data_IF_203537499894
#
_entry.id   IF_203537499894
#
_cell.length_a   1.000
_cell.length_b   1.000
_cell.length_c   1.000
_cell.angle_alpha   90.00
_cell.angle_beta   90.00
_cell.angle_gamma   90.00
#
_symmetry.space_group_name_H-M   'P 1'
#
loop_
_entity.id
_entity.type
_entity.pdbx_description
1 polymer ?
#
# COMPACT_ATOMS: atom_id res chain seq x y z
N UNK A 1 4.06 6.68 -16.48
CA UNK A 1 5.36 5.73 -17.61
C UNK A 1 5.07 4.53 -16.89
N UNK A 2 5.68 4.78 -15.71
CA UNK A 2 5.25 3.03 -14.78
C UNK A 2 4.00 2.43 -14.78
N UNK A 3 2.61 3.27 -14.20
CA UNK A 3 1.48 2.82 -14.03
C UNK A 3 0.77 2.72 -15.60
N UNK A 4 1.46 3.02 -16.11
CA UNK A 4 0.90 3.20 -17.77
C UNK A 4 1.06 1.51 -17.97
N UNK A 5 2.50 1.30 -18.15
CA UNK A 5 3.30 -0.21 -18.59
C UNK A 5 2.45 -1.03 -17.86
N UNK A 6 2.23 -1.02 -16.35
CA UNK A 6 1.71 -1.98 -15.20
C UNK A 6 0.19 -2.23 -16.38
N UNK A 7 -0.59 -1.31 -16.44
CA UNK A 7 -2.03 -1.23 -17.06
C UNK A 7 -2.12 -2.31 -18.29
N UNK A 8 -1.13 -1.73 -18.88
CA UNK A 8 -1.43 -2.50 -21.13
C UNK A 8 -1.09 -4.11 -20.40
N UNK A 9 0.10 -4.34 -19.47
CA UNK A 9 0.46 -5.67 -18.86
C UNK A 9 -0.17 -6.24 -18.36
N UNK A 10 -1.72 -5.46 -17.96
CA UNK A 10 -2.46 -5.98 -17.37
C UNK A 10 -3.80 -6.32 -18.43
N UNK A 11 -3.90 -5.54 -19.31
CA UNK A 11 -5.08 -5.66 -20.25
C UNK A 11 -4.64 -6.44 -21.43
N UNK A 12 -3.18 -6.91 -22.08
CA UNK A 12 -2.69 -7.46 -22.70
C UNK A 12 -2.95 -8.43 -22.28
N UNK A 13 -2.82 -9.11 -20.90
CA UNK A 13 -2.47 -10.31 -20.07
C UNK A 13 -3.42 -10.77 -19.74
N UNK A 14 -4.77 -10.05 -19.72
CA UNK A 14 -6.04 -10.66 -19.57
C UNK A 14 -7.39 -10.06 -21.03
N UNK A 15 -6.41 -10.01 -21.75
CA UNK A 15 -6.95 -9.20 -22.93
C UNK A 15 -8.04 -10.73 -23.81
N UNK A 16 -9.39 -10.54 -24.01
CA UNK A 16 -10.45 -11.25 -24.01
C UNK A 16 -10.35 -12.10 -25.89
N UNK A 17 -9.28 -11.02 -26.52
CA UNK A 17 -9.33 -11.65 -27.79
C UNK A 17 -8.13 -12.76 -28.13
N UNK A 18 -7.35 -12.90 -27.20
CA UNK A 18 -6.13 -13.75 -27.25
C UNK A 18 -6.61 -15.55 -25.97
N UNK A 19 -7.99 -14.58 -25.34
CA UNK A 19 -8.31 -15.74 -23.96
C UNK A 19 -10.01 -15.56 -23.75
N UNK A 20 -10.57 -16.14 -25.01
CA UNK A 20 -11.93 -15.62 -25.00
C UNK A 20 -12.55 -15.01 -23.73
N UNK A 21 -13.48 -13.88 -23.72
CA UNK A 21 -13.89 -13.27 -22.61
C UNK A 21 -15.17 -14.88 -21.54
N UNK A 22 -15.24 -15.42 -22.37
CA UNK A 22 -15.78 -16.61 -21.91
C UNK A 22 -15.14 -18.09 -21.40
N UNK A 23 -14.04 -17.89 -21.86
CA UNK A 23 -12.87 -18.60 -21.01
C UNK A 23 -12.45 -18.32 -19.76
N UNK A 24 -12.12 -16.90 -19.50
CA UNK A 24 -11.78 -16.63 -18.31
C UNK A 24 -12.77 -16.38 -17.42
N UNK A 25 -13.90 -16.21 -18.10
CA UNK A 25 -15.28 -16.40 -17.33
C UNK A 25 -15.61 -17.79 -16.58
N UNK A 26 -14.89 -19.07 -17.53
CA UNK A 26 -14.98 -19.78 -17.03
C UNK A 26 -13.94 -21.11 -16.09
N UNK A 27 -12.89 -19.85 -15.92
CA UNK A 27 -12.12 -20.19 -14.94
C UNK A 27 -12.45 -20.58 -13.87
N UNK A 28 -11.87 -21.63 -13.08
CA UNK A 28 -11.90 -21.71 -11.48
C UNK A 28 -11.32 -20.77 -11.00
N UNK A 29 -11.68 -20.35 -9.73
CA UNK A 29 -10.52 -19.48 -8.98
C UNK A 29 -9.53 -19.45 -9.15
N UNK A 30 -9.08 -20.50 -8.57
CA UNK A 30 -7.44 -20.65 -8.35
C UNK A 30 -6.65 -20.69 -9.17
N UNK A 31 -7.14 -20.74 -10.72
CA UNK A 31 -6.38 -20.54 -11.88
C UNK A 31 -6.16 -18.93 -12.49
N UNK A 32 -7.89 -18.16 -12.33
CA UNK A 32 -7.44 -16.95 -12.06
C UNK A 32 -6.80 -16.18 -11.41
N UNK A 33 -6.63 -16.45 -10.36
CA UNK A 33 -5.85 -16.13 -8.83
C UNK A 33 -4.45 -15.98 -9.34
N UNK A 34 -3.76 -17.20 -9.98
CA UNK A 34 -2.53 -17.25 -10.39
C UNK A 34 -2.53 -16.86 -11.52
N UNK A 35 -3.43 -16.67 -12.80
CA UNK A 35 -3.25 -15.61 -13.55
C UNK A 35 -2.92 -14.31 -13.75
N UNK A 36 -3.76 -13.77 -12.81
CA UNK A 36 -3.82 -12.34 -12.20
C UNK A 36 -2.53 -11.97 -11.73
N UNK A 37 -1.78 -12.63 -10.64
CA UNK A 37 -0.75 -12.77 -10.62
C UNK A 37 0.73 -12.31 -11.48
N UNK A 38 0.29 -13.72 -12.49
CA UNK A 38 1.47 -13.68 -14.03
C UNK A 38 0.95 -12.87 -14.88
N UNK A 39 0.22 -12.17 -15.08
CA UNK A 39 0.09 -10.96 -15.68
C UNK A 39 0.64 -9.73 -14.77
N UNK A 40 0.24 -9.09 -13.89
CA UNK A 40 0.87 -8.87 -12.77
C UNK A 40 2.83 -8.36 -12.91
N UNK A 41 3.22 -9.93 -12.51
CA UNK A 41 4.71 -10.44 -13.03
C UNK A 41 5.20 -9.86 -14.22
N UNK A 42 4.33 -10.29 -14.89
CA UNK A 42 4.79 -10.06 -16.50
C UNK A 42 5.00 -7.97 -16.51
N UNK A 43 4.20 -7.61 -16.06
CA UNK A 43 3.90 -5.94 -16.38
C UNK A 43 5.35 -5.69 -15.10
N UNK A 44 5.45 -6.17 -14.32
CA UNK A 44 6.90 -5.91 -13.55
C UNK A 44 7.93 -6.05 -14.41
N UNK A 45 8.41 -7.33 -15.22
CA UNK A 45 9.39 -7.46 -15.87
C UNK A 45 9.58 -6.00 -17.04
N UNK A 46 8.34 -6.33 -17.82
CA UNK A 46 8.27 -5.07 -18.59
C UNK A 46 9.35 -3.73 -17.80
N UNK A 47 8.08 -3.10 -16.77
CA UNK A 47 9.04 -2.25 -15.80
C UNK A 47 10.66 -1.91 -15.90
N UNK A 48 10.98 -2.97 -15.33
CA UNK A 48 12.62 -3.46 -14.85
C UNK A 48 13.01 -3.26 -16.45
N UNK A 49 13.08 -4.23 -17.37
CA UNK A 49 13.65 -4.28 -18.71
C UNK A 49 13.27 -2.70 -19.42
N UNK A 50 12.77 -2.06 -19.18
CA UNK A 50 12.43 -0.53 -19.87
C UNK A 50 13.29 0.69 -18.97
N UNK A 51 13.06 0.23 -17.77
CA UNK A 51 14.34 1.52 -17.01
C UNK A 51 15.74 0.57 -17.04
N UNK A 52 15.87 -0.55 -17.59
CA UNK A 52 17.07 -0.83 -17.49
C UNK A 52 17.72 -0.15 -18.88
N UNK A 53 16.92 0.07 -19.77
CA UNK A 53 17.28 0.36 -21.38
C UNK A 53 16.96 2.42 -21.32
N UNK A 54 16.30 2.90 -20.88
CA UNK A 54 16.35 4.33 -20.55
C UNK A 54 16.92 4.74 -19.20
N UNK A 55 17.91 5.30 -19.15
CA UNK A 55 18.32 5.95 -17.68
C UNK A 55 17.83 6.76 -17.42
N UNK A 56 16.80 7.63 -17.68
CA UNK A 56 15.30 8.67 -17.02
C UNK A 56 15.01 7.95 -16.88
N UNK A 57 14.46 6.52 -16.26
CA UNK A 57 13.40 5.95 -16.12
C UNK A 57 14.10 4.96 -14.86
N UNK A 58 15.24 4.89 -14.54
CA UNK A 58 16.06 4.50 -13.58
C UNK A 58 15.05 4.86 -11.96
N UNK A 59 14.81 3.57 -11.21
CA UNK A 59 13.82 3.62 -10.33
C UNK A 59 12.46 3.84 -10.69
N UNK A 60 11.89 3.97 -11.31
CA UNK A 60 10.71 3.73 -11.65
C UNK A 60 9.67 3.18 -11.18
N UNK A 61 8.73 3.28 -10.74
CA UNK A 61 7.64 2.07 -10.02
C UNK A 61 6.51 2.58 -9.84
N UNK A 62 5.63 1.53 -9.20
CA UNK A 62 4.29 1.87 -9.39
C UNK A 62 3.35 0.74 -8.48
N UNK A 63 2.11 1.19 -7.99
CA UNK A 63 1.66 -0.09 -7.25
C UNK A 63 0.25 -0.64 -8.32
N UNK A 64 -0.01 -1.46 -7.90
CA UNK A 64 -1.50 -2.28 -9.06
C UNK A 64 -1.95 -2.93 -7.60
N UNK A 65 -3.22 -2.69 -8.11
CA UNK A 65 -4.50 -3.26 -7.52
C UNK A 65 -5.60 -3.11 -8.15
N UNK A 66 -5.91 -5.06 -8.25
CA UNK A 66 -6.78 -5.46 -9.73
C UNK A 66 -7.93 -6.07 -8.66
N UNK A 67 -8.96 -5.88 -9.18
CA UNK A 67 -10.20 -6.70 -9.06
C UNK A 67 -10.64 -7.10 -10.06
N UNK A 68 -11.10 -8.76 -10.34
CA UNK A 68 -11.53 -9.40 -10.96
C UNK A 68 -12.95 -9.74 -10.66
N UNK A 69 -14.00 -9.08 -10.79
CA UNK A 69 -15.82 -9.65 -10.21
C UNK A 69 -16.44 -10.46 -10.91
N UNK A 70 -16.54 -11.76 -10.70
CA UNK A 70 -17.84 -12.80 -11.22
C UNK A 70 -18.74 -13.30 -10.66
N UNK A 71 -20.24 -12.42 -10.53
CA UNK A 71 -21.47 -12.74 -9.81
C UNK A 71 -21.18 -11.52 -8.12
N UNK A 72 -21.30 -12.38 -7.41
CA UNK A 72 -20.74 -12.66 -6.03
C UNK A 72 -19.31 -12.69 -5.62
N UNK A 73 -19.06 -13.19 -6.41
CA UNK A 73 -16.98 -13.11 -6.31
C UNK A 73 -16.32 -12.62 -6.52
N UNK A 74 -15.10 -11.93 -5.70
CA UNK A 74 -14.07 -10.63 -5.95
C UNK A 74 -12.88 -11.68 -6.00
N UNK A 75 -11.86 -11.47 -6.82
CA UNK A 75 -10.38 -11.96 -6.40
C UNK A 75 -9.98 -10.74 -7.02
N UNK A 76 -8.61 -9.99 -5.68
CA UNK A 76 -8.04 -8.82 -5.92
C UNK A 76 -6.43 -9.41 -5.97
N UNK A 77 -5.87 -8.99 -6.75
CA UNK A 77 -4.53 -9.78 -7.08
C UNK A 77 -3.62 -7.78 -6.72
N UNK A 78 -2.52 -7.77 -5.68
CA UNK A 78 -2.11 -6.67 -5.05
C UNK A 78 -0.60 -6.28 -4.75
N UNK A 79 -0.08 -5.48 -5.30
CA UNK A 79 1.45 -4.59 -4.69
C UNK A 79 1.34 -3.16 -4.86
N UNK A 80 1.34 -2.98 -3.49
CA UNK A 80 2.10 -1.42 -2.96
C UNK A 80 1.40 -0.80 -1.94
N UNK A 81 0.83 0.08 -1.62
CA UNK A 81 -0.24 0.97 -0.62
C UNK A 81 -1.02 0.95 -1.28
N UNK A 82 -1.88 1.04 -2.80
CA UNK A 82 -3.36 1.44 -2.97
C UNK A 82 -4.03 -0.16 -2.40
N UNK A 83 -4.98 0.22 -2.07
CA UNK A 83 -6.17 -0.39 -0.83
C UNK A 83 -7.33 -0.77 -1.90
N UNK A 84 -7.50 -2.45 -1.56
CA UNK A 84 -8.98 -2.13 -2.06
C UNK A 84 -9.48 -2.57 -0.19
N UNK A 85 -11.43 -2.31 -0.36
CA UNK A 85 -12.02 -1.56 0.46
C UNK A 85 -13.27 -2.96 0.59
N UNK A 86 -13.65 -3.33 1.14
CA UNK A 86 -15.47 -4.15 1.01
C UNK A 86 -15.83 -3.24 2.09
N UNK A 87 -16.74 -2.76 1.32
CA UNK A 87 -18.33 -1.96 2.31
C UNK A 87 -19.27 -2.61 2.43
N UNK A 88 -19.69 -3.24 4.05
CA UNK A 88 -20.74 -4.01 3.73
C UNK A 88 -21.84 -3.27 4.03
N UNK A 89 -22.56 -3.50 3.33
CA UNK A 89 -24.22 -2.60 3.47
C UNK A 89 -25.25 -2.72 4.60
N UNK A 90 -25.25 -3.91 5.36
CA UNK A 90 -26.20 -4.22 5.84
C UNK A 90 -25.65 -3.63 7.24
N UNK A 91 -24.45 -3.79 7.81
CA UNK A 91 -23.36 -3.32 8.89
C UNK A 91 -23.12 -2.54 8.96
N UNK A 92 -23.13 -2.21 7.82
CA UNK A 92 -22.23 -0.45 7.70
C UNK A 92 -20.74 -0.20 8.02
N UNK A 93 -20.26 -1.42 7.89
CA UNK A 93 -18.69 -1.56 7.95
C UNK A 93 -18.22 -1.68 6.76
N UNK A 94 -16.93 -1.00 7.07
CA UNK A 94 -15.88 -1.17 5.89
C UNK A 94 -14.46 -1.77 7.06
N UNK A 95 -14.49 -2.72 5.60
CA UNK A 95 -13.06 -3.49 5.59
C UNK A 95 -11.71 -3.46 4.63
N UNK A 96 -10.43 -3.00 5.31
CA UNK A 96 -9.55 -3.24 4.20
C UNK A 96 -9.26 -4.59 3.72
N UNK A 97 -9.52 -5.18 2.69
CA UNK A 97 -9.06 -6.13 2.23
C UNK A 97 -7.52 -6.56 1.79
N UNK A 98 -6.79 -5.29 1.15
CA UNK A 98 -5.28 -5.70 1.11
C UNK A 98 -4.52 -5.16 2.03
N UNK A 99 -3.28 -5.98 2.41
CA UNK A 99 -2.24 -5.07 3.59
C UNK A 99 -0.99 -4.38 2.69
N UNK A 100 -1.06 -3.39 3.15
CA UNK A 100 -0.16 -2.31 2.47
C UNK A 100 1.35 -2.67 2.54
N UNK A 101 1.98 -2.82 1.17
CA UNK A 101 3.45 -3.27 1.31
C UNK A 101 4.06 -1.99 1.58
N UNK A 102 3.98 -1.22 2.65
CA UNK A 102 4.75 -0.13 3.20
C UNK A 102 5.63 -0.32 4.19
N UNK A 103 7.19 -0.01 4.74
CA UNK A 103 7.73 0.06 5.57
C UNK A 103 7.09 0.37 6.90
N UNK A 104 6.35 1.20 7.01
CA UNK A 104 5.48 1.72 8.55
C UNK A 104 4.36 0.58 8.82
N UNK A 105 3.98 -0.27 7.52
CA UNK A 105 2.56 -0.67 8.01
C UNK A 105 3.33 -2.54 8.40
N UNK A 106 4.61 -2.74 7.71
CA UNK A 106 5.12 -3.55 8.20
C UNK A 106 5.74 -3.39 9.99
N UNK A 107 6.38 -2.45 10.33
CA UNK A 107 6.55 -2.17 11.73
C UNK A 107 5.12 -1.81 12.84
N UNK A 108 4.21 -1.64 11.85
CA UNK A 108 3.05 -2.01 12.87
C UNK A 108 2.64 -3.25 13.20
N UNK A 109 2.86 -4.07 11.93
CA UNK A 109 2.14 -5.20 11.63
C UNK A 109 3.38 -6.36 12.95
N UNK A 110 4.49 -5.70 13.38
CA UNK A 110 6.03 -6.42 14.13
C UNK A 110 5.50 -5.44 15.17
N UNK A 111 4.19 -4.71 15.79
CA UNK A 111 4.24 -4.20 17.36
C UNK A 111 4.95 -3.27 17.54
N UNK A 112 6.01 -2.58 16.58
CA UNK A 112 6.92 -1.28 16.35
C UNK A 112 6.54 -0.15 16.63
N UNK A 113 5.44 0.38 15.98
CA UNK A 113 4.16 1.10 15.80
C UNK A 113 3.19 0.67 16.18
N UNK A 114 2.56 2.02 16.71
CA UNK A 114 0.84 1.92 16.36
C UNK A 114 0.60 2.83 14.82
N UNK A 115 -0.67 2.10 14.70
CA UNK A 115 -1.38 2.96 13.43
C UNK A 115 -0.98 4.61 13.52
N UNK A 116 -1.29 5.39 14.35
CA UNK A 116 -1.65 6.26 14.49
C UNK A 116 -0.15 6.81 14.31
N UNK A 117 1.20 6.21 15.30
CA UNK A 117 2.63 6.20 14.33
C UNK A 117 2.88 6.62 13.22
N UNK A 118 2.26 5.20 12.50
CA UNK A 118 2.53 4.89 11.54
C UNK A 118 2.22 6.50 10.49
N UNK A 119 0.91 6.76 10.42
CA UNK A 119 0.53 8.05 9.70
C UNK A 119 1.33 9.16 10.05
N UNK A 120 1.97 9.59 10.86
CA UNK A 120 3.30 10.78 10.76
C UNK A 120 4.30 10.01 10.75
N UNK A 121 4.84 9.18 10.51
CA UNK A 121 5.98 8.94 10.43
C UNK A 121 6.72 9.24 9.25
N UNK A 122 8.08 9.43 9.19
CA UNK A 122 9.10 9.88 8.09
C UNK A 122 8.90 9.30 6.91
N UNK A 123 8.94 7.97 7.37
CA UNK A 123 8.89 6.80 6.10
C UNK A 123 8.04 6.20 5.42
N UNK A 124 6.14 7.08 5.85
CA UNK A 124 5.02 6.35 5.48
C UNK A 124 5.68 6.54 4.04
N UNK A 125 5.47 7.04 3.45
CA UNK A 125 5.63 6.86 1.78
C UNK A 125 6.38 5.97 1.30
N UNK A 126 7.57 5.05 2.04
CA UNK A 126 8.36 4.11 1.99
C UNK A 126 7.88 2.96 1.35
N UNK A 127 7.67 2.07 0.27
CA UNK A 127 7.47 0.96 0.14
C UNK A 127 8.12 0.10 0.02
N UNK A 128 8.73 -0.96 0.51
CA UNK A 128 9.50 -2.26 0.37
C UNK A 128 8.96 -2.97 -1.07
N UNK A 129 7.61 -3.07 -1.42
CA UNK A 129 7.09 -4.02 -2.89
C UNK A 129 6.57 -3.31 -3.90
N UNK A 130 6.61 -2.78 -4.57
CA UNK A 130 6.47 -2.09 -5.96
C UNK A 130 6.75 -3.01 -7.28
N UNK A 131 5.98 -2.61 -8.51
CA UNK A 131 6.57 -3.29 -9.41
C UNK A 131 7.58 -1.92 -10.27
N UNK A 132 8.62 -2.64 -10.55
CA UNK A 132 9.65 -2.07 -10.90
C UNK A 132 10.67 -1.92 -10.05
N UNK A 133 10.71 -2.02 -8.92
CA UNK A 133 11.76 -2.37 -7.79
C UNK A 133 12.79 -3.27 -7.89
N UNK A 134 12.29 -4.35 -8.05
CA UNK A 134 13.19 -6.18 -8.27
C UNK A 134 12.96 -6.81 -9.34
N UNK A 135 13.50 -7.82 -9.63
CA UNK A 135 13.21 -8.67 -10.83
C UNK A 135 11.84 -9.35 -10.32
N UNK A 136 11.90 -10.16 -9.14
CA UNK A 136 11.45 -10.75 -8.49
C UNK A 136 10.10 -10.34 -7.69
N UNK A 137 9.13 -10.61 -8.20
CA UNK A 137 8.04 -9.89 -7.80
C UNK A 137 6.75 -10.82 -7.01
N UNK A 138 6.67 -10.29 -5.73
CA UNK A 138 5.45 -11.14 -4.96
C UNK A 138 4.32 -10.68 -4.86
N UNK A 139 3.20 -11.44 -5.55
CA UNK A 139 1.65 -10.95 -5.30
C UNK A 139 1.01 -11.67 -4.57
N UNK A 140 0.18 -10.41 -3.91
CA UNK A 140 -0.86 -10.70 -3.12
C UNK A 140 -2.08 -10.98 -3.55
N UNK A 141 -2.48 -12.31 -3.49
CA UNK A 141 -3.83 -12.58 -3.80
C UNK A 141 -4.99 -12.82 -2.71
N UNK A 142 -6.47 -12.32 -2.80
CA UNK A 142 -7.33 -12.04 -1.83
C UNK A 142 -8.84 -12.60 -2.69
N UNK A 143 -9.47 -13.36 -1.83
CA UNK A 143 -10.81 -13.89 -2.34
C UNK A 143 -12.01 -12.91 -1.49
N UNK A 144 -12.68 -12.61 -2.24
CA UNK A 144 -13.87 -11.65 -1.39
C UNK A 144 -15.02 -12.21 -1.93
N UNK A 145 -16.37 -12.30 -0.64
CA UNK A 145 -17.64 -12.97 -1.35
C UNK A 145 -18.01 -11.51 -1.31
N UNK A 146 -19.15 -11.42 -2.50
CA UNK A 146 -19.64 -10.02 -2.43
C UNK A 146 -21.15 -10.14 -2.36
N UNK A 147 -21.99 -9.55 -1.19
CA UNK A 147 -23.25 -9.60 -0.85
C UNK A 147 -24.33 -8.05 -2.23
N UNK A 148 -25.36 -8.63 -2.39
CA UNK A 148 -26.31 -8.02 -2.87
C UNK A 148 -25.85 -6.01 -2.04
N UNK A 149 -25.87 -5.07 -2.59
CA UNK A 149 -26.21 -3.90 -2.17
C UNK A 149 -24.24 -3.33 -1.93
N UNK A 150 -23.44 -4.15 -1.33
CA UNK A 150 -22.23 -4.55 -1.08
C UNK A 150 -21.33 -3.32 -1.80
N UNK A 151 -20.45 -2.75 -1.70
CA UNK A 151 -19.42 -1.76 -2.44
C UNK A 151 -17.93 -2.35 -2.42
N UNK A 152 -17.08 -2.93 -3.67
CA UNK A 152 -16.09 -2.89 -3.40
C UNK A 152 -15.45 -1.62 -4.03
N UNK A 153 -14.30 -1.14 -3.38
CA UNK A 153 -13.63 0.12 -3.18
C UNK A 153 -12.46 -0.16 -3.73
N UNK A 154 -11.63 0.60 -5.00
CA UNK A 154 -10.63 0.15 -5.00
C UNK A 154 -9.81 2.14 -4.92
N UNK A 155 -8.46 2.28 -4.51
CA UNK A 155 -8.13 3.48 -4.37
C UNK A 155 -6.66 3.69 -4.23
N UNK A 156 -5.94 4.74 -4.72
CA UNK A 156 -4.81 5.43 -4.21
C UNK A 156 -4.49 5.66 -2.91
N UNK A 157 -3.41 5.55 -2.03
CA UNK A 157 -2.87 6.35 -0.95
C UNK A 157 -3.24 7.54 -1.06
N UNK A 158 -3.56 8.52 -2.08
CA UNK A 158 -3.95 9.71 -2.16
C UNK A 158 -5.68 10.36 -1.80
N UNK A 159 -5.97 8.85 -1.85
CA UNK A 159 -7.56 9.18 -0.36
C UNK A 159 -6.92 8.86 0.45
N UNK A 160 -6.22 7.75 0.64
CA UNK A 160 -6.94 7.44 2.40
C UNK A 160 -5.96 8.17 3.21
N UNK A 161 -4.64 9.02 2.27
CA UNK A 161 -3.97 9.62 3.54
C UNK A 161 -4.96 11.21 3.80
N UNK A 162 -5.74 11.19 3.18
CA UNK A 162 -6.37 12.33 3.40
C UNK A 162 -8.36 12.09 4.28
N UNK A 163 -8.88 10.94 3.72
CA UNK A 163 -10.49 10.62 4.02
C UNK A 163 -9.78 9.37 4.90
N UNK A 164 -10.96 9.30 6.00
CA UNK A 164 -10.68 7.61 7.17
C UNK A 164 -11.55 7.00 6.39
N UNK A 165 -11.27 5.53 6.71
CA UNK A 165 -12.33 4.89 6.31
C UNK A 165 -13.61 4.71 7.06
N UNK A 166 -13.83 5.15 7.90
CA UNK A 166 -15.71 5.10 8.29
C UNK A 166 -15.98 6.93 7.46
N UNK A 167 -15.38 7.45 7.27
CA UNK A 167 -15.75 8.31 6.09
C UNK A 167 -15.97 7.97 4.98
N UNK A 168 -15.16 6.98 3.99
CA UNK A 168 -15.14 6.65 3.15
C UNK A 168 -16.92 5.89 2.56
N UNK A 169 -16.84 4.68 4.27
CA UNK A 169 -18.14 3.99 4.33
C UNK A 169 -19.07 4.69 4.35
N UNK A 170 -19.67 5.70 4.84
CA UNK A 170 -20.29 7.08 5.23
C UNK A 170 -20.96 7.50 3.87
N UNK A 171 -19.82 8.20 3.20
CA UNK A 171 -20.25 8.65 1.88
C UNK A 171 -20.80 7.81 1.14
N UNK A 172 -19.90 6.59 0.71
CA UNK A 172 -20.59 5.34 -0.46
C UNK A 172 -22.01 4.70 0.16
N UNK A 173 -22.65 4.60 1.48
CA UNK A 173 -23.41 4.37 1.85
C UNK A 173 -24.24 5.48 1.79
N UNK A 174 -24.06 6.70 1.91
CA UNK A 174 -25.15 8.04 1.53
C UNK A 174 -25.68 7.79 0.40
N UNK A 175 -24.87 7.06 -0.96
CA UNK A 175 -25.17 8.01 -2.19
C UNK A 175 -24.98 6.51 -3.26
N UNK A 176 -26.22 6.15 -3.58
CA UNK A 176 -26.71 4.80 -4.34
C UNK A 176 -25.73 5.19 -5.91
N UNK A 177 -25.55 6.09 -6.23
CA UNK A 177 -24.91 6.44 -7.29
C UNK A 177 -23.28 6.06 -6.99
N UNK A 178 -23.05 5.03 -7.57
CA UNK A 178 -21.08 4.79 -7.59
C UNK A 178 -20.64 6.30 -8.26
N UNK A 179 -20.55 6.91 -9.08
CA UNK A 179 -19.99 7.81 -9.26
C UNK A 179 -19.96 9.06 -8.71
N UNK A 180 -20.93 9.29 -8.25
CA UNK A 180 -21.04 10.67 -7.39
C UNK A 180 -20.35 10.52 -6.27
N UNK A 181 -20.78 9.55 -5.45
CA UNK A 181 -20.10 8.84 -4.21
C UNK A 181 -18.28 9.18 -4.27
N UNK A 182 -18.00 8.30 -5.88
CA UNK A 182 -16.39 8.19 -6.27
C UNK A 182 -16.20 9.91 -5.94
N UNK A 183 -16.46 10.99 -6.97
CA UNK A 183 -16.24 12.52 -7.01
C UNK A 183 -16.32 13.16 -5.52
N UNK A 184 -17.67 12.68 -4.52
CA UNK A 184 -17.48 13.62 -3.53
C UNK A 184 -16.08 12.67 -2.73
N UNK A 185 -15.56 11.72 -2.50
CA UNK A 185 -14.77 11.00 -1.75
C UNK A 185 -13.55 11.93 -2.68
N UNK A 186 -12.99 12.03 -4.03
CA UNK A 186 -11.89 13.14 -4.65
C UNK A 186 -11.77 14.38 -4.11
N UNK A 187 -13.55 14.79 -4.38
CA UNK A 187 -13.74 16.10 -3.71
C UNK A 187 -12.63 16.22 -2.47
N UNK A 188 -13.56 15.61 -1.67
CA UNK A 188 -13.08 15.60 0.06
C UNK A 188 -11.67 15.16 0.45
N UNK A 189 -10.55 14.63 -0.37
CA UNK A 189 -9.30 14.68 -0.81
C UNK A 189 -8.56 16.02 -0.91
N UNK A 190 -9.17 16.15 -2.16
CA UNK A 190 -8.74 17.45 -2.72
C UNK A 190 -8.68 18.54 -1.74
N UNK A 191 -9.96 18.98 -0.84
CA UNK A 191 -9.91 19.83 -0.33
C UNK A 191 -9.31 19.74 1.34
N UNK A 192 -8.63 18.38 1.39
CA UNK A 192 -8.03 18.34 2.72
C UNK A 192 -6.19 18.19 2.46
N UNK A 193 -5.83 18.41 1.36
CA UNK A 193 -4.39 18.54 0.91
C UNK A 193 -4.86 18.59 -0.69
N UNK A 194 -4.79 17.26 -0.96
CA UNK A 194 -4.64 17.24 -2.32
C UNK A 194 -2.96 17.30 -3.28
N UNK A 195 -2.43 16.38 -2.05
CA UNK A 195 -1.01 16.70 -2.69
C UNK A 195 -0.63 15.44 -3.68
N UNK A 196 -1.30 14.64 -3.75
CA UNK A 196 -0.95 13.75 -4.77
C UNK A 196 -2.37 13.74 -5.48
N UNK A 197 -2.14 12.28 -6.33
CA UNK A 197 -2.64 12.09 -7.02
C UNK A 197 -4.13 10.69 -6.65
N UNK A 198 -5.33 11.94 -6.75
CA UNK A 198 -6.31 10.42 -6.01
C UNK A 198 -7.21 9.89 -7.17
N UNK A 199 -6.85 8.54 -7.22
CA UNK A 199 -7.58 7.58 -8.00
C UNK A 199 -9.02 7.23 -6.71
N UNK A 200 -9.85 6.72 -7.48
CA UNK A 200 -11.25 5.79 -6.45
C UNK A 200 -11.73 5.11 -7.78
N UNK A 201 -11.97 3.66 -7.30
CA UNK A 201 -12.91 2.76 -8.47
C UNK A 201 -13.72 2.03 -7.44
N UNK A 202 -15.36 2.11 -7.68
CA UNK A 202 -16.59 1.97 -7.03
C UNK A 202 -17.35 0.50 -7.30
N UNK A 203 -17.53 -0.43 -7.47
CA UNK A 203 -17.94 -1.61 -7.91
C UNK A 203 -19.24 -1.57 -6.99
N UNK A 204 -20.55 -1.48 -7.41
CA UNK A 204 -21.62 -1.59 -6.54
C UNK A 204 -22.03 -2.99 -6.92
N UNK A 205 -22.55 -3.86 -6.26
CA UNK A 205 -23.15 -5.39 -6.65
C UNK A 205 -24.75 -4.88 -6.20
N UNK A 206 -25.25 -4.76 -7.23
CA UNK A 206 -26.42 -4.43 -7.61
C UNK A 206 -27.56 -5.87 -6.91
N UNK A 207 -28.78 -5.25 -6.36
CA UNK A 207 -29.41 -6.52 -5.64
C UNK A 207 -30.49 -6.43 -6.88
N UNK A 208 -31.04 -7.49 -7.52
CA UNK A 208 -32.17 -7.75 -8.17
C UNK A 208 -33.79 -7.51 -7.57
N UNK A 209 -33.85 -7.33 -6.26
CA UNK A 209 -34.53 -7.44 -5.67
C UNK A 209 -34.88 -5.63 -5.57
N UNK A 210 -36.38 -5.52 -5.33
CA UNK A 210 -36.74 -4.22 -5.48
C UNK A 210 -36.62 -3.99 -3.61
N UNK A 211 -36.00 -2.60 -3.18
CA UNK A 211 -35.53 -2.25 -2.21
C UNK A 211 -35.87 -2.26 -0.80
N UNK A 212 -36.71 -2.72 -0.94
CA UNK A 212 -38.03 -3.24 0.61
C UNK A 212 -37.73 -4.55 0.87
N UNK A 213 -36.81 -5.42 0.96
CA UNK A 213 -37.09 -6.36 1.63
C UNK A 213 -35.76 -6.64 2.51
N UNK A 214 -36.10 -6.38 3.45
CA UNK A 214 -34.83 -6.59 5.13
C UNK A 214 -34.93 -8.02 5.43
N UNK A 215 -33.97 -8.52 4.90
CA UNK A 215 -33.71 -9.81 5.16
C UNK A 215 -32.11 -10.06 5.88
N UNK A 216 -32.51 -10.35 6.85
CA UNK A 216 -31.17 -10.09 7.50
C UNK A 216 -30.85 -11.69 7.62
N UNK A 217 -29.49 -12.06 6.95
CA UNK A 217 -28.82 -13.29 7.11
C UNK A 217 -27.27 -13.29 7.94
N UNK A 218 -27.15 -13.37 8.62
CA UNK A 218 -25.72 -13.38 9.37
C UNK A 218 -24.80 -13.98 9.11
N UNK A 219 -23.78 -13.51 8.37
CA UNK A 219 -22.52 -14.23 7.26
C UNK A 219 -21.19 -13.60 7.97
N UNK A 220 -19.97 -14.78 8.47
CA UNK A 220 -19.27 -14.28 8.88
C UNK A 220 -18.29 -13.93 7.16
N UNK A 221 -17.45 -12.54 7.35
CA UNK A 221 -16.61 -12.77 6.16
C UNK A 221 -15.03 -13.50 6.27
N UNK A 222 -15.57 -14.39 5.57
CA UNK A 222 -14.11 -15.47 5.37
C UNK A 222 -13.05 -14.46 4.27
N UNK A 223 -12.14 -14.32 5.19
CA UNK A 223 -10.79 -13.59 3.79
C UNK A 223 -9.90 -14.56 4.26
N UNK A 224 -9.59 -15.47 2.86
CA UNK A 224 -8.82 -16.61 2.79
C UNK A 224 -7.93 -16.20 2.25
N UNK A 225 -5.96 -15.62 2.86
CA UNK A 225 -5.18 -15.53 2.07
C UNK A 225 -4.17 -16.40 1.28
N UNK A 226 -4.79 -16.52 -0.11
CA UNK A 226 -3.43 -17.86 -0.92
C UNK A 226 -2.14 -17.56 -0.58
N UNK A 227 -1.19 -18.30 0.15
CA UNK A 227 0.03 -18.02 0.29
C UNK A 227 0.71 -18.56 -1.00
N UNK A 228 1.70 -17.67 -1.76
CA UNK A 228 2.08 -18.11 -2.69
C UNK A 228 2.95 -19.56 -2.40
N UNK A 229 3.13 -20.52 -3.38
CA UNK A 229 3.98 -22.02 -3.00
C UNK A 229 5.33 -21.69 -3.07
N UNK A 230 5.98 -22.76 -2.47
CA UNK A 230 7.27 -22.23 -2.04
C UNK A 230 7.86 -22.62 -3.32
N UNK A 231 9.12 -21.51 -4.22
CA UNK A 231 9.63 -22.12 -5.28
C UNK A 231 10.60 -22.16 -4.54
N UNK A 232 11.58 -23.46 -4.41
CA UNK A 232 12.73 -23.81 -3.79
C UNK A 232 13.65 -22.55 -3.52
N UNK A 233 14.15 -22.26 -2.06
CA UNK A 233 14.84 -21.82 -1.34
C UNK A 233 16.10 -21.40 -1.90
N UNK A 234 17.04 -20.78 -2.56
CA UNK A 234 18.17 -20.59 -2.95
C UNK A 234 18.92 -20.07 -1.76
N UNK A 235 19.19 -20.91 -0.80
CA UNK A 235 20.27 -20.03 0.49
C UNK A 235 21.02 -19.20 -0.13
N UNK A 236 20.65 -17.56 0.38
CA UNK A 236 21.65 -16.68 0.31
C UNK A 236 23.28 -17.07 0.86
N UNK A 237 24.11 -17.94 0.37
CA UNK A 237 25.40 -17.97 1.14
C UNK A 237 26.00 -16.53 1.31
N UNK A 238 26.94 -15.78 2.04
CA UNK A 238 27.16 -15.12 2.83
C UNK A 238 28.41 -14.87 1.76
N UNK A 239 27.82 -13.59 0.41
CA UNK A 239 29.06 -13.09 -0.57
C UNK A 239 29.86 -12.37 0.78
N UNK A 240 31.30 -12.65 0.96
CA UNK A 240 32.29 -12.14 1.61
C UNK A 240 32.60 -10.92 0.33
N UNK A 241 32.44 -9.46 0.90
CA UNK A 241 32.98 -8.36 0.96
C UNK A 241 34.11 -8.41 0.34
N UNK A 242 35.08 -9.00 -0.53
CA UNK A 242 36.55 -8.28 -1.34
C UNK A 242 36.54 -6.75 -1.32
N UNK A 243 37.06 -6.35 -0.24
CA UNK A 243 37.60 -4.77 0.07
C UNK A 243 38.69 -4.51 -1.23
N UNK A 244 38.48 -3.67 -2.33
CA UNK A 244 39.93 -2.92 -3.07
C UNK A 244 39.04 -1.54 -3.53
N UNK A 245 39.56 -0.80 -2.08
CA UNK A 245 39.93 0.28 -2.47
C UNK A 245 40.69 1.34 -1.16
N UNK A 246 41.98 1.50 -1.49
CA UNK A 246 42.62 1.98 -0.68
C UNK A 246 42.37 3.53 -0.23
N UNK A 247 42.62 3.76 0.75
CA UNK A 247 42.75 5.79 1.14
C UNK A 247 41.81 6.86 1.25
N UNK A 248 41.11 7.02 1.89
CA UNK A 248 41.22 8.14 2.88
C UNK A 248 40.63 8.31 4.12
N UNK A 249 41.07 8.79 5.16
CA UNK A 249 40.40 8.89 7.05
C UNK A 249 39.19 10.00 6.75
N UNK A 250 38.32 9.51 7.72
CA UNK A 250 37.82 10.10 8.61
C UNK A 250 36.64 9.29 9.20
N UNK A 251 36.69 8.99 10.29
CA UNK A 251 35.98 8.11 10.86
C UNK A 251 34.98 8.33 11.67
N UNK A 252 33.65 8.64 11.81
CA UNK A 252 32.53 9.15 12.88
C UNK A 252 31.67 7.28 13.03
N UNK A 253 32.25 6.79 14.24
CA UNK A 253 31.55 5.47 14.40
C UNK A 253 29.79 5.78 14.86
N UNK A 254 28.84 5.68 14.36
CA UNK A 254 27.56 5.14 14.18
C UNK A 254 27.44 4.47 15.80
N UNK A 255 27.76 4.53 16.82
CA UNK A 255 27.44 3.36 18.09
C UNK A 255 27.66 4.39 19.15
N UNK A 256 27.24 5.53 19.27
CA UNK A 256 27.05 5.99 20.30
C UNK A 256 25.46 6.66 20.94
N UNK A 257 24.75 6.40 20.04
CA UNK A 257 23.41 6.97 20.21
C UNK A 257 22.12 6.22 21.07
N UNK A 258 22.81 4.85 21.75
CA UNK A 258 21.72 4.69 22.38
C UNK A 258 22.19 3.97 23.95
N UNK A 259 22.09 4.81 24.96
CA UNK A 259 22.07 4.21 26.38
C UNK A 259 21.35 5.19 27.09
N UNK A 260 20.50 4.61 27.41
CA UNK A 260 19.26 5.00 28.70
C UNK A 260 20.17 5.23 30.31
N UNK A 261 19.45 6.22 30.55
CA UNK A 261 19.90 6.56 31.92
C UNK A 261 19.88 5.70 33.13
N UNK A 262 20.53 5.77 34.12
CA UNK A 262 20.15 5.27 35.11
C UNK A 262 21.31 6.42 36.59
N UNK A 263 20.50 6.34 37.78
CA UNK A 263 20.23 7.57 38.83
C UNK A 263 21.81 7.27 39.93
N UNK A 264 21.68 8.16 40.45
CA UNK A 264 22.78 8.27 41.45
C UNK A 264 23.47 9.60 41.84
N UNK A 265 23.93 10.55 42.63
CA UNK A 265 24.65 11.56 42.85
C UNK A 265 25.46 11.46 44.16
N UNK A 266 26.85 11.87 44.47
CA UNK A 266 26.85 13.25 44.83
C UNK A 266 27.91 14.09 44.36
N UNK A 267 28.03 15.14 44.37
CA UNK A 267 28.80 16.19 44.76
C UNK A 267 30.77 16.50 44.78
N UNK A 268 31.22 17.22 44.12
CA UNK A 268 32.31 18.09 44.68
C UNK A 268 32.09 19.61 44.17
N UNK A 269 31.70 20.66 45.11
CA UNK A 269 32.25 21.77 44.87
C UNK A 269 33.88 22.16 44.31
N UNK A 270 33.96 22.94 43.45
CA UNK A 270 35.15 24.26 43.35
C UNK A 270 34.75 25.61 42.85
N UNK A 271 34.68 26.59 44.41
CA UNK A 271 34.71 27.77 44.00
C UNK A 271 36.11 28.77 43.50
N UNK A 272 35.84 29.72 42.93
CA UNK A 272 36.43 30.90 42.86
C UNK A 272 37.23 31.71 41.81
N UNK A 273 37.27 33.05 41.61
CA UNK A 273 37.79 33.64 40.77
C UNK A 273 37.60 34.14 39.51
N UNK A 274 36.31 35.25 39.32
CA UNK A 274 36.82 36.75 39.08
C UNK A 274 37.84 37.04 38.21
N UNK A 275 37.10 37.88 37.55
CA UNK A 275 36.58 39.11 37.09
C UNK A 275 36.42 39.08 35.45
N UNK A 276 34.82 39.83 35.17
CA UNK A 276 34.40 41.29 35.59
C UNK A 276 34.25 41.96 34.05
N UNK A 277 33.06 42.99 34.32
CA UNK A 277 32.51 44.13 33.25
C UNK A 277 32.08 43.86 31.65
N UNK A 278 30.43 43.53 31.91
CA UNK A 278 30.25 44.14 30.79
C UNK A 278 29.61 45.95 31.15
N UNK A 279 29.27 47.04 30.47
CA UNK A 279 28.43 46.98 29.53
C UNK A 279 28.41 47.91 27.93
N UNK A 280 27.92 48.02 27.13
CA UNK A 280 27.28 48.96 26.38
C UNK A 280 27.86 49.64 24.82
N UNK A 281 27.83 49.00 24.09
CA UNK A 281 26.58 49.83 22.69
C UNK A 281 27.82 51.16 22.28
N UNK A 282 27.61 51.41 20.89
CA UNK A 282 26.06 51.35 19.90
C UNK A 282 26.90 51.19 18.27
N UNK A 283 25.94 50.55 17.24
CA UNK A 283 25.67 50.82 15.96
C UNK A 283 26.93 51.82 15.42
N UNK A 284 26.65 50.83 13.87
CA UNK A 284 26.74 51.42 12.66
C UNK A 284 26.86 50.24 11.82
#
# INVERSE_FOLDING_TARGET
EASRLAVEAVETGLNPEETSRDVIAAMGDEILARKMADVIRSGNRNIVHRAANNPELRGMGTTVTLAFVRGTQATIAHVGDSRAYLVDSRNRRIMQVTDDHSFVEALVAAGHLTQEQAEEHPMRNVLYRALGQAEELDVDVYEVHLQSDDRLILCSDGLTRHVKAHEISEIVLSNRDPETAAQLLIDLANKRGGEDNVSVIIVLVESDLPADSDHNVDSTIELTPIAPEPEETVILAERHFVDSASDTEDTLRATDLLTDPKPGQPEHTYESGGEGRDPRAPFQ
#
